data_IF_858126682413
#
_entry.id   IF_858126682413
#
_cell.length_a   1.000
_cell.length_b   1.000
_cell.length_c   1.000
_cell.angle_alpha   90.00
_cell.angle_beta   90.00
_cell.angle_gamma   90.00
#
_symmetry.space_group_name_H-M   'P 1'
#
loop_
_entity.id
_entity.type
_entity.pdbx_description
1 polymer ?
#
# COMPACT_ATOMS: atom_id res chain seq x y z
N UNK A 1 1.54 -3.61 -12.56
CA UNK A 1 1.61 -2.20 -13.34
C UNK A 1 0.92 -1.09 -12.24
N UNK A 2 2.09 -0.29 -12.18
CA UNK A 2 1.63 0.40 -11.05
C UNK A 2 0.29 1.33 -11.53
N UNK A 3 -1.22 1.38 -11.40
CA UNK A 3 -2.25 1.73 -11.37
C UNK A 3 -2.52 2.74 -10.99
N UNK A 4 -3.62 3.69 -11.41
CA UNK A 4 -3.94 5.17 -11.01
C UNK A 4 -5.25 4.66 -10.06
N UNK A 5 -5.30 3.23 -9.82
CA UNK A 5 -6.41 3.28 -8.62
C UNK A 5 -5.73 2.93 -7.28
N UNK A 6 -4.57 2.26 -7.34
CA UNK A 6 -3.89 2.12 -6.19
C UNK A 6 -3.42 3.14 -5.73
N UNK A 7 -2.20 4.10 -7.21
CA UNK A 7 -2.21 5.31 -6.34
C UNK A 7 -3.19 6.64 -6.20
N UNK A 8 -4.41 6.65 -6.11
CA UNK A 8 -5.48 7.29 -5.52
C UNK A 8 -5.50 6.45 -4.04
N UNK A 9 -5.45 5.21 -3.96
CA UNK A 9 -5.60 4.83 -2.54
C UNK A 9 -4.58 4.95 -1.41
N UNK A 10 -3.27 5.01 -2.49
CA UNK A 10 -1.97 5.26 -1.23
C UNK A 10 -2.11 6.59 -1.19
N UNK A 11 -2.26 7.90 -1.52
CA UNK A 11 -2.55 8.58 -1.42
C UNK A 11 -3.69 9.38 -0.65
N UNK A 12 -4.68 8.53 -0.67
CA UNK A 12 -6.09 8.79 0.47
C UNK A 12 -5.92 8.07 2.15
N UNK A 13 -5.26 6.88 2.24
CA UNK A 13 -4.19 6.47 3.15
C UNK A 13 -3.55 7.23 3.71
N UNK A 14 -2.20 7.80 3.32
CA UNK A 14 -1.02 8.53 3.58
C UNK A 14 -1.06 10.13 3.53
N UNK A 15 -2.44 10.40 3.41
CA UNK A 15 -2.47 11.68 3.08
C UNK A 15 -1.64 12.94 2.35
N UNK A 16 -1.39 12.32 1.54
CA UNK A 16 -0.13 12.82 0.57
C UNK A 16 -0.77 13.08 -0.64
N UNK A 17 -0.07 13.78 -1.89
CA UNK A 17 -0.54 14.36 -3.05
C UNK A 17 -0.41 12.77 -3.88
N UNK A 18 -1.26 12.66 -4.89
CA UNK A 18 -1.18 11.13 -5.92
C UNK A 18 -0.12 11.36 -6.68
N UNK A 19 0.63 12.42 -7.05
CA UNK A 19 1.63 12.69 -7.87
C UNK A 19 3.14 12.42 -7.06
N UNK A 20 2.64 12.06 -5.71
CA UNK A 20 4.25 12.12 -4.78
C UNK A 20 3.90 10.47 -4.59
N UNK A 21 2.85 9.35 -5.09
CA UNK A 21 3.03 8.29 -5.02
C UNK A 21 3.93 7.72 -6.44
N UNK A 22 4.89 7.15 -5.86
CA UNK A 22 5.93 6.32 -6.75
C UNK A 22 6.23 5.19 -6.20
N UNK A 23 6.93 3.81 -7.13
CA UNK A 23 6.62 2.56 -7.01
C UNK A 23 7.95 2.48 -5.88
N UNK A 24 8.93 3.70 -5.98
CA UNK A 24 9.87 3.38 -4.78
C UNK A 24 9.89 4.12 -3.65
N UNK A 25 8.61 4.79 -3.04
CA UNK A 25 8.21 5.82 -2.07
C UNK A 25 8.36 4.29 -1.38
N UNK A 26 9.15 5.03 0.08
CA UNK A 26 9.14 3.98 1.32
C UNK A 26 8.48 4.54 2.40
N UNK A 27 8.02 3.63 3.55
CA UNK A 27 8.08 3.86 4.85
C UNK A 27 8.55 4.80 5.37
N UNK A 28 10.10 5.56 5.10
CA UNK A 28 10.97 6.33 5.77
C UNK A 28 10.63 7.65 5.62
N UNK A 29 10.16 7.28 3.73
CA UNK A 29 9.94 8.72 3.11
C UNK A 29 8.60 9.48 3.76
N UNK A 30 7.80 8.43 4.13
CA UNK A 30 5.96 8.89 4.28
C UNK A 30 6.46 9.21 5.82
N UNK A 31 6.25 10.26 6.71
CA UNK A 31 6.06 10.54 8.01
C UNK A 31 4.95 10.29 8.80
N UNK A 32 4.04 9.87 8.01
CA UNK A 32 2.76 9.41 8.71
C UNK A 32 2.39 7.88 8.67
N UNK A 33 3.43 7.45 7.96
CA UNK A 33 3.35 5.54 7.87
C UNK A 33 3.85 4.62 9.07
N UNK A 34 3.17 5.25 10.06
CA UNK A 34 3.35 4.52 11.33
C UNK A 34 3.11 2.77 11.41
N UNK A 35 2.96 2.92 12.72
CA UNK A 35 2.27 0.98 12.88
C UNK A 35 0.62 1.03 12.85
N UNK A 36 -0.10 2.23 12.71
CA UNK A 36 -1.33 2.50 12.77
C UNK A 36 -1.44 2.86 11.94
N UNK A 37 -1.09 3.48 10.67
CA UNK A 37 -1.16 3.92 9.00
C UNK A 37 -0.84 2.55 8.45
N UNK A 38 -0.04 1.76 8.81
CA UNK A 38 0.05 0.69 8.33
C UNK A 38 -1.30 -0.32 8.54
N UNK A 39 -1.89 0.01 9.47
CA UNK A 39 -3.39 -0.97 9.82
C UNK A 39 -4.29 -0.24 8.88
N UNK A 40 -4.34 0.75 8.81
CA UNK A 40 -5.50 1.63 7.73
C UNK A 40 -5.09 1.03 6.45
N UNK A 41 -3.89 1.09 5.80
CA UNK A 41 -3.14 0.97 4.20
C UNK A 41 -3.58 -0.70 4.67
N UNK A 42 -3.63 -2.00 5.28
CA UNK A 42 -3.87 -3.06 5.09
C UNK A 42 -5.91 -3.23 5.19
N UNK A 43 -6.14 -2.91 5.94
CA UNK A 43 -7.62 -2.56 5.93
C UNK A 43 -8.37 -1.82 4.25
N UNK A 44 -7.27 -0.93 4.01
CA UNK A 44 -8.05 -0.29 2.57
C UNK A 44 -7.71 -1.13 1.42
N UNK A 45 -6.39 -2.03 1.42
CA UNK A 45 -5.78 -3.11 0.71
C UNK A 45 -6.69 -3.77 0.58
N UNK A 46 -7.64 -4.69 1.76
CA UNK A 46 -7.95 -6.34 1.85
C UNK A 46 -9.44 -6.00 1.26
N UNK A 47 -10.21 -4.60 1.40
CA UNK A 47 -11.56 -3.86 1.34
C UNK A 47 -11.81 -3.72 -0.20
N UNK A 48 -10.41 -2.77 -1.08
CA UNK A 48 -10.84 -2.68 -2.04
C UNK A 48 -10.71 -3.82 -2.95
N UNK A 49 -9.84 -4.38 -2.73
CA UNK A 49 -9.48 -5.99 -3.77
C UNK A 49 -10.07 -7.23 -3.58
N UNK A 50 -11.20 -7.35 -2.39
CA UNK A 50 -11.61 -8.12 -1.93
C UNK A 50 -10.34 -9.40 -1.45
N UNK A 51 -9.57 -9.19 -0.85
CA UNK A 51 -8.45 -9.86 -0.45
C UNK A 51 -8.04 -10.50 1.42
N UNK A 52 -7.41 -10.88 1.26
CA UNK A 52 -6.90 -11.48 2.94
C UNK A 52 -4.99 -11.07 2.81
N UNK A 53 -4.73 -10.37 3.63
CA UNK A 53 -3.23 -10.15 3.84
C UNK A 53 -3.03 -10.98 4.99
N UNK A 54 -2.43 -11.84 5.17
CA UNK A 54 -1.21 -12.80 6.28
C UNK A 54 -0.53 -11.59 6.97
N UNK A 55 -0.22 -12.31 8.47
CA UNK A 55 0.63 -11.24 9.19
C UNK A 55 1.94 -11.33 8.28
N UNK A 56 3.04 -12.30 7.97
CA UNK A 56 3.75 -12.37 7.05
C UNK A 56 3.83 -11.04 5.87
N UNK A 57 3.06 -11.13 5.31
CA UNK A 57 2.93 -9.88 3.99
C UNK A 57 2.44 -8.64 4.32
N UNK A 58 2.02 -8.46 5.57
CA UNK A 58 2.07 -7.35 6.37
C UNK A 58 3.20 -6.73 6.93
N UNK A 59 4.10 -7.75 7.51
CA UNK A 59 5.10 -7.06 8.12
C UNK A 59 6.18 -6.82 7.04
N UNK A 60 6.03 -7.25 5.54
CA UNK A 60 6.78 -7.00 4.74
C UNK A 60 7.00 -5.92 3.60
N UNK A 61 5.49 -5.51 4.07
CA UNK A 61 5.12 -3.98 2.85
C UNK A 61 5.63 -2.82 4.04
N UNK A 62 7.25 -2.20 3.28
CA UNK A 62 7.52 -1.40 3.87
C UNK A 62 7.62 -0.12 2.57
N UNK A 63 7.55 -0.60 2.02
CA UNK A 63 7.35 0.24 0.28
C UNK A 63 6.11 -0.07 -0.43
N UNK A 64 5.84 1.25 -1.34
CA UNK A 64 5.36 1.05 -2.33
C UNK A 64 5.13 -0.35 -3.50
N UNK A 65 6.64 -0.50 -3.54
CA UNK A 65 6.88 -1.67 -4.55
C UNK A 65 6.33 -3.34 -3.77
N UNK A 66 6.38 -3.39 -2.38
CA UNK A 66 6.14 -4.19 -1.72
C UNK A 66 4.64 -4.56 -1.91
N UNK A 67 3.64 -3.33 -1.85
CA UNK A 67 2.31 -3.10 -1.92
C UNK A 67 2.45 -4.08 -3.00
N UNK A 68 3.06 -3.62 -4.46
CA UNK A 68 2.69 -3.92 -5.36
C UNK A 68 3.13 -5.37 -5.80
N UNK A 69 4.17 -6.14 -5.50
CA UNK A 69 4.44 -7.17 -5.38
C UNK A 69 3.82 -8.36 -4.71
N UNK A 70 3.01 -8.08 -3.70
CA UNK A 70 1.58 -8.57 -2.75
C UNK A 70 0.65 -8.56 -3.22
N UNK A 71 0.08 -7.48 -3.67
CA UNK A 71 -1.23 -7.70 -4.71
C UNK A 71 -0.97 -8.66 -5.50
N UNK A 72 0.04 -8.35 -6.52
CA UNK A 72 0.59 -9.05 -7.66
C UNK A 72 0.68 -10.73 -7.45
N UNK A 73 0.90 -11.47 -6.59
CA UNK A 73 1.10 -12.30 -6.04
C UNK A 73 -0.07 -13.56 -5.56
N UNK A 74 -1.14 -12.12 -5.32
CA UNK A 74 -2.51 -12.82 -5.86
C UNK A 74 -3.32 -12.58 -6.09
N UNK A 75 -2.52 -11.85 -7.83
CA UNK A 75 -3.46 -11.96 -8.38
C UNK A 75 -4.86 -11.03 -8.84
N UNK A 76 -4.28 -9.92 -8.38
CA UNK A 76 -5.57 -8.65 -8.11
C UNK A 76 -5.29 -7.52 -8.56
N UNK A 77 -3.96 -7.65 -8.99
CA UNK A 77 -3.44 -6.25 -9.64
C UNK A 77 -3.36 -6.06 -11.35
#
# INVERSE_FOLDING_TARGET
MFNVELQQLLAEVFEIRQDEIVENLTSEDVDNWDSLKQMDLVVSLENKYNIALSFEEIVKISSVKDIIDVLSAKDVL
#
